data_IF_183442129909
#
_entry.id   IF_183442129909
#
_cell.length_a   1.000
_cell.length_b   1.000
_cell.length_c   1.000
_cell.angle_alpha   90.00
_cell.angle_beta   90.00
_cell.angle_gamma   90.00
#
_symmetry.space_group_name_H-M   'P 1'
#
loop_
_entity.id
_entity.type
_entity.pdbx_description
1 polymer ?
#
# COMPACT_ATOMS: atom_id res chain seq x y z
N UNK A 1 -21.19 20.44 20.73
CA UNK A 1 -21.51 19.39 19.73
C UNK A 1 -20.94 18.65 19.75
N UNK A 2 -21.22 16.83 20.19
CA UNK A 2 -20.77 15.55 20.23
C UNK A 2 -20.73 14.95 18.53
N UNK A 3 -19.40 14.71 18.32
CA UNK A 3 -19.35 13.96 17.68
C UNK A 3 -18.95 12.02 17.69
N UNK A 4 -20.11 11.94 17.50
CA UNK A 4 -20.44 10.21 18.20
C UNK A 4 -19.63 9.36 17.44
N UNK A 5 -18.14 8.61 17.92
CA UNK A 5 -17.41 7.54 17.88
C UNK A 5 -18.38 6.50 18.10
N UNK A 6 -18.93 5.70 16.92
CA UNK A 6 -20.08 4.31 16.83
C UNK A 6 -19.77 4.01 15.81
N UNK A 7 -18.26 3.03 15.59
CA UNK A 7 -17.89 1.89 14.64
C UNK A 7 -18.15 0.57 14.98
N UNK A 8 -19.36 0.01 14.98
CA UNK A 8 -19.87 -1.33 15.54
C UNK A 8 -20.90 -1.43 14.46
N UNK A 9 -20.23 -2.90 13.77
CA UNK A 9 -20.78 -4.05 13.24
C UNK A 9 -21.75 -3.35 12.32
N UNK A 10 -22.08 -3.04 10.89
CA UNK A 10 -23.27 -3.29 9.75
C UNK A 10 -22.71 -4.11 9.06
N UNK A 11 -22.25 -5.34 8.67
CA UNK A 11 -22.63 -6.14 7.49
C UNK A 11 -24.11 -6.12 6.97
N UNK A 12 -24.17 -5.05 6.49
CA UNK A 12 -25.50 -4.51 5.70
C UNK A 12 -25.07 -4.95 4.52
N UNK A 13 -25.93 -5.93 3.71
CA UNK A 13 -25.82 -6.25 2.45
C UNK A 13 -25.28 -5.50 1.72
N UNK A 14 -24.24 -4.88 0.88
CA UNK A 14 -24.43 -4.05 -0.19
C UNK A 14 -25.35 -3.86 -1.44
N UNK A 15 -26.65 -3.34 -1.01
CA UNK A 15 -27.61 -3.36 -1.95
C UNK A 15 -26.97 -3.18 -3.31
N UNK A 16 -26.46 -3.62 -4.17
CA UNK A 16 -26.14 -3.73 -5.44
C UNK A 16 -27.18 -2.67 -6.47
N UNK A 17 -28.28 -2.18 -6.07
CA UNK A 17 -28.91 -1.41 -6.61
C UNK A 17 -28.47 -0.06 -6.74
N UNK A 18 -27.35 0.72 -5.73
CA UNK A 18 -27.20 1.86 -5.63
C UNK A 18 -25.97 1.78 -5.93
N UNK A 19 -24.89 1.62 -6.59
CA UNK A 19 -23.73 1.88 -7.16
C UNK A 19 -24.23 2.92 -8.57
N UNK A 20 -24.21 4.45 -8.66
CA UNK A 20 -24.02 5.09 -9.64
C UNK A 20 -23.83 4.71 -10.81
N UNK A 21 -22.86 3.63 -11.14
CA UNK A 21 -22.33 2.85 -12.27
C UNK A 21 -23.16 1.71 -12.61
N UNK A 22 -23.93 1.50 -11.85
CA UNK A 22 -25.06 0.09 -12.19
C UNK A 22 -26.56 0.99 -12.41
N UNK A 23 -26.75 1.58 -11.95
CA UNK A 23 -28.33 2.16 -12.73
C UNK A 23 -28.18 2.52 -14.57
N UNK A 24 -26.65 2.97 -14.40
CA UNK A 24 -26.76 3.23 -16.37
C UNK A 24 -26.70 2.00 -17.42
N UNK A 25 -27.47 1.08 -16.86
CA UNK A 25 -27.31 0.02 -17.56
C UNK A 25 -28.82 -0.23 -18.45
N UNK A 26 -29.63 0.99 -17.64
CA UNK A 26 -31.35 0.32 -18.78
C UNK A 26 -31.24 1.47 -20.23
N UNK A 27 -30.24 2.18 -20.22
CA UNK A 27 -30.25 3.08 -21.41
C UNK A 27 -29.37 2.32 -22.39
N UNK A 28 -30.03 2.65 -24.08
CA UNK A 28 -29.16 2.02 -25.10
C UNK A 28 -28.52 3.10 -24.97
N UNK A 29 -26.75 2.56 -24.99
CA UNK A 29 -25.47 3.83 -25.01
C UNK A 29 -25.20 2.78 -23.77
N UNK A 30 -25.12 1.87 -23.18
CA UNK A 30 -24.40 1.27 -22.31
C UNK A 30 -22.85 0.72 -22.83
N UNK A 31 -22.82 0.30 -24.37
CA UNK A 31 -22.12 -0.18 -24.70
C UNK A 31 -20.52 0.94 -25.17
N UNK A 32 -21.20 2.22 -25.62
CA UNK A 32 -20.10 3.80 -25.38
C UNK A 32 -19.92 4.11 -24.20
N UNK A 33 -20.49 4.05 -23.24
CA UNK A 33 -20.13 4.07 -22.01
C UNK A 33 -19.12 2.90 -21.74
N UNK A 34 -18.93 1.71 -21.53
CA UNK A 34 -18.24 0.57 -21.25
C UNK A 34 -16.76 0.91 -22.16
N UNK A 35 -17.08 1.52 -23.04
CA UNK A 35 -16.05 1.87 -24.13
C UNK A 35 -15.07 3.02 -24.16
N UNK A 36 -16.10 3.82 -23.36
CA UNK A 36 -15.29 5.38 -23.21
C UNK A 36 -14.67 4.79 -21.20
N UNK A 37 -14.96 4.47 -20.76
CA UNK A 37 -14.06 3.89 -19.27
C UNK A 37 -12.71 3.44 -19.69
N UNK A 38 -12.24 2.55 -21.10
CA UNK A 38 -10.97 2.50 -20.95
C UNK A 38 -10.82 0.82 -20.60
N UNK A 39 -11.85 0.27 -20.21
CA UNK A 39 -11.93 -1.05 -19.60
C UNK A 39 -11.27 -1.87 -20.61
N UNK A 40 -11.31 -2.19 -22.14
CA UNK A 40 -10.94 -2.78 -22.73
C UNK A 40 -9.19 -3.11 -22.64
N UNK A 41 -8.49 -1.67 -22.94
CA UNK A 41 -7.29 -1.61 -22.24
C UNK A 41 -6.52 -2.12 -21.57
N UNK A 42 -7.27 -2.09 -20.08
CA UNK A 42 -6.98 -2.17 -19.09
C UNK A 42 -7.46 -3.64 -18.74
N UNK A 43 -8.41 -4.14 -19.29
CA UNK A 43 -8.52 -5.44 -19.35
C UNK A 43 -6.99 -6.63 -19.83
N UNK A 44 -6.90 -6.22 -20.89
CA UNK A 44 -5.54 -6.31 -22.08
C UNK A 44 -4.49 -6.23 -21.35
N UNK A 45 -4.13 -4.94 -20.64
CA UNK A 45 -2.95 -4.80 -20.04
C UNK A 45 -2.67 -5.91 -18.71
N UNK A 46 -4.09 -6.20 -17.84
CA UNK A 46 -4.25 -6.82 -16.43
C UNK A 46 -3.59 -8.44 -17.37
N UNK A 47 -4.54 -9.00 -18.17
CA UNK A 47 -3.99 -10.07 -18.81
C UNK A 47 -2.41 -10.48 -19.02
N UNK A 48 -1.94 -9.42 -19.84
CA UNK A 48 -0.39 -9.00 -20.10
C UNK A 48 0.65 -9.17 -18.98
N UNK A 49 -0.21 -8.41 -17.74
CA UNK A 49 0.73 -9.19 -16.62
C UNK A 49 0.62 -10.61 -15.71
N UNK A 50 -0.32 -10.88 -15.93
CA UNK A 50 -1.13 -11.63 -16.04
C UNK A 50 0.17 -13.05 -16.50
N UNK A 51 0.17 -12.99 -17.49
CA UNK A 51 0.63 -13.95 -18.69
C UNK A 51 1.97 -13.31 -18.37
N UNK A 52 2.96 -12.52 -18.44
CA UNK A 52 4.28 -12.30 -18.13
C UNK A 52 4.72 -12.86 -16.94
N UNK A 53 3.95 -12.64 -15.45
CA UNK A 53 3.81 -13.38 -14.12
C UNK A 53 4.22 -14.91 -13.94
N UNK A 54 3.55 -15.54 -14.74
CA UNK A 54 3.70 -17.00 -15.09
C UNK A 54 4.78 -17.60 -16.17
N UNK A 55 5.11 -16.49 -16.99
CA UNK A 55 5.60 -17.40 -18.31
C UNK A 55 6.76 -16.63 -18.30
N UNK A 56 7.36 -15.80 -17.55
CA UNK A 56 8.70 -15.35 -17.75
C UNK A 56 9.58 -16.44 -17.65
N UNK A 57 10.37 -16.58 -18.15
CA UNK A 57 11.38 -17.87 -18.53
C UNK A 57 13.28 -17.08 -17.80
N UNK A 58 12.96 -15.86 -17.85
CA UNK A 58 14.52 -15.14 -17.29
C UNK A 58 14.44 -13.83 -16.08
N UNK A 59 13.65 -14.84 -15.15
CA UNK A 59 13.50 -13.13 -14.29
C UNK A 59 14.55 -12.59 -13.33
N UNK A 60 14.67 -11.68 -13.61
CA UNK A 60 16.21 -11.05 -12.37
C UNK A 60 15.83 -11.29 -11.24
N UNK A 61 16.24 -11.96 -10.44
CA UNK A 61 16.25 -12.29 -9.14
C UNK A 61 16.39 -11.15 -8.32
N UNK A 62 16.89 -9.74 -8.85
CA UNK A 62 16.62 -8.78 -7.95
C UNK A 62 15.39 -7.90 -7.04
N UNK A 63 14.01 -8.02 -8.65
CA UNK A 63 13.27 -7.62 -9.03
C UNK A 63 12.54 -8.79 -7.90
N UNK A 64 12.37 -10.19 -8.08
CA UNK A 64 11.70 -11.52 -6.95
C UNK A 64 11.96 -10.40 -5.64
N UNK A 65 13.18 -10.69 -5.34
CA UNK A 65 13.51 -10.11 -3.88
C UNK A 65 12.88 -9.07 -3.85
N UNK A 66 12.74 -7.53 -4.27
CA UNK A 66 12.12 -6.30 -4.38
C UNK A 66 10.58 -6.42 -4.09
N UNK A 67 10.03 -7.75 -4.52
CA UNK A 67 8.36 -8.14 -4.67
C UNK A 67 8.30 -9.05 -3.40
N UNK A 68 9.05 -9.30 -2.92
CA UNK A 68 8.79 -10.06 -1.30
C UNK A 68 9.38 -8.96 -0.42
N UNK A 69 10.34 -8.50 -0.52
CA UNK A 69 10.44 -7.17 0.10
C UNK A 69 9.11 -6.08 0.30
N UNK A 70 8.39 -5.70 -0.64
CA UNK A 70 7.04 -4.89 -0.66
C UNK A 70 6.13 -5.56 0.41
N UNK A 71 6.15 -6.95 -0.16
CA UNK A 71 4.81 -7.65 1.20
C UNK A 71 5.07 -7.92 2.61
N UNK A 72 6.51 -7.90 2.83
CA UNK A 72 6.78 -7.84 3.64
C UNK A 72 6.47 -6.26 4.58
N UNK A 73 7.44 -5.30 3.79
CA UNK A 73 7.05 -3.94 4.41
C UNK A 73 5.27 -3.71 4.84
N UNK A 74 4.46 -3.88 3.55
CA UNK A 74 3.41 -3.91 3.63
C UNK A 74 2.68 -4.44 4.89
N UNK A 75 2.86 -5.91 5.13
CA UNK A 75 2.53 -6.60 6.60
C UNK A 75 2.87 -5.91 7.34
N UNK A 76 3.97 -5.88 7.37
CA UNK A 76 5.03 -4.75 8.74
C UNK A 76 4.01 -3.83 9.07
N UNK A 77 3.58 -3.06 8.57
CA UNK A 77 2.93 -1.58 8.47
C UNK A 77 1.46 -2.52 8.84
N UNK A 78 1.08 -2.95 8.31
CA UNK A 78 -0.42 -3.28 8.32
C UNK A 78 -0.50 -3.95 9.95
N UNK A 79 0.49 -4.99 10.97
CA UNK A 79 0.60 -4.86 11.67
C UNK A 79 0.38 -4.04 12.76
N UNK A 80 1.72 -3.05 12.26
CA UNK A 80 1.57 -1.99 13.28
C UNK A 80 0.63 -0.60 13.51
N UNK A 81 -0.24 -0.62 12.72
CA UNK A 81 -1.63 -0.13 12.78
C UNK A 81 -2.47 -0.67 13.49
N UNK A 82 -2.75 -2.07 12.91
CA UNK A 82 -3.38 -2.83 13.96
C UNK A 82 -3.25 -3.41 15.46
N UNK A 83 -1.46 -3.14 15.43
CA UNK A 83 -1.75 -3.21 17.27
C UNK A 83 -1.87 -1.63 17.69
N UNK A 84 -1.67 -0.38 17.05
CA UNK A 84 -1.80 0.99 16.97
C UNK A 84 -3.41 1.13 17.39
N UNK A 85 -4.05 0.21 16.93
CA UNK A 85 -5.84 0.71 17.25
C UNK A 85 -6.10 -0.07 18.20
N UNK A 86 -5.91 -1.23 18.72
CA UNK A 86 -5.52 -1.72 20.02
C UNK A 86 -5.52 -1.16 20.95
N UNK A 87 -4.47 -0.48 21.19
CA UNK A 87 -3.54 0.34 22.44
C UNK A 87 -4.64 1.70 22.30
N UNK A 88 -4.63 2.19 21.48
CA UNK A 88 -6.13 3.42 21.16
C UNK A 88 -7.38 3.25 21.86
N UNK A 89 -7.81 1.74 21.86
CA UNK A 89 -9.01 1.51 22.48
C UNK A 89 -8.61 1.41 24.10
N UNK A 90 -7.68 0.55 24.30
CA UNK A 90 -7.05 0.37 25.68
C UNK A 90 -7.03 2.18 26.33
N UNK A 91 -6.35 2.34 25.66
CA UNK A 91 -5.82 3.84 26.12
C UNK A 91 -7.36 4.81 26.42
N UNK A 92 -8.00 4.95 25.62
CA UNK A 92 -9.53 5.42 25.65
C UNK A 92 -9.90 4.86 26.86
N UNK A 93 -10.68 3.51 27.48
CA UNK A 93 -11.25 2.83 28.01
C UNK A 93 -10.57 3.44 29.61
N UNK A 94 -9.12 3.01 29.56
CA UNK A 94 -8.59 3.75 30.49
C UNK A 94 -9.05 5.05 31.02
N UNK A 95 -8.88 6.29 30.60
CA UNK A 95 -9.00 7.54 30.36
C UNK A 95 -10.57 7.42 30.58
N UNK A 96 -11.71 6.30 30.27
CA UNK A 96 -13.09 6.98 30.74
C UNK A 96 -13.40 6.52 32.10
N UNK A 97 -12.33 5.20 32.31
CA UNK A 97 -12.50 4.82 33.89
C UNK A 97 -12.32 6.12 34.58
N UNK A 98 -10.97 6.76 34.47
CA UNK A 98 -10.54 8.37 35.21
C UNK A 98 -11.52 9.09 35.16
N UNK A 99 -12.37 9.51 33.94
CA UNK A 99 -13.64 10.35 34.10
C UNK A 99 -14.57 9.50 35.14
N UNK A 100 -15.01 8.51 34.93
CA UNK A 100 -15.93 7.66 36.08
C UNK A 100 -15.43 8.64 37.50
N UNK A 101 -14.03 8.00 37.72
CA UNK A 101 -13.96 8.36 39.13
C UNK A 101 -14.32 10.07 39.36
N UNK A 102 -13.58 10.65 38.39
CA UNK A 102 -14.14 12.44 38.14
C UNK A 102 -15.61 12.43 38.87
N UNK A 103 -16.36 11.83 38.27
CA UNK A 103 -17.30 12.03 38.66
C UNK A 103 -17.60 11.48 40.26
N UNK A 104 -17.69 10.39 40.58
CA UNK A 104 -17.62 9.39 41.75
C UNK A 104 -17.39 10.63 42.80
N UNK A 105 -15.88 10.63 42.82
CA UNK A 105 -15.49 12.18 43.91
C UNK A 105 -15.75 13.56 43.87
N UNK A 106 -16.50 13.97 43.07
CA UNK A 106 -17.38 15.12 43.10
C UNK A 106 -19.17 14.69 43.72
N UNK A 107 -19.08 13.69 43.59
CA UNK A 107 -20.58 13.08 44.19
C UNK A 107 -20.40 12.66 45.47
N UNK A 108 -19.53 12.00 46.07
CA UNK A 108 -18.67 11.67 47.28
C UNK A 108 -18.81 12.87 47.65
N UNK A 109 -18.16 14.30 47.10
CA UNK A 109 -17.93 15.67 47.74
C UNK A 109 -19.57 16.32 48.23
N UNK A 110 -20.26 16.00 47.96
CA UNK A 110 -21.58 16.86 48.11
C UNK A 110 -22.22 15.82 49.47
N UNK A 111 -21.77 14.39 49.69
CA UNK A 111 -22.42 13.68 50.93
C UNK A 111 -21.49 13.64 52.01
N UNK A 112 -20.01 13.63 51.82
CA UNK A 112 -19.38 13.82 52.93
C UNK A 112 -18.48 15.25 53.54
N UNK A 113 -18.08 15.71 54.34
CA UNK A 113 -18.21 17.04 55.37
C UNK A 113 -17.02 17.19 55.33
N UNK A 114 -16.35 16.13 55.94
CA UNK A 114 -14.92 16.60 56.44
C UNK A 114 -13.94 16.55 55.27
N UNK A 115 -13.90 15.83 54.40
CA UNK A 115 -12.71 15.71 53.13
C UNK A 115 -13.10 16.17 52.08
N UNK A 116 -14.72 16.98 51.62
CA UNK A 116 -15.55 17.60 50.80
C UNK A 116 -14.42 18.36 49.63
N UNK A 117 -13.24 19.02 50.15
CA UNK A 117 -12.97 19.46 49.08
C UNK A 117 -11.66 19.45 48.77
N UNK A 118 -11.09 18.30 49.38
CA UNK A 118 -9.48 17.67 49.15
C UNK A 118 -10.88 16.33 48.03
N UNK A 119 -11.53 15.81 48.03
CA UNK A 119 -12.32 14.81 47.02
C UNK A 119 -12.88 15.23 45.93
N UNK A 120 -13.45 16.77 45.50
CA UNK A 120 -13.46 17.37 44.90
C UNK A 120 -12.36 18.20 44.01
N UNK A 121 -11.42 18.51 44.69
CA UNK A 121 -9.90 18.76 44.05
C UNK A 121 -9.31 17.81 43.07
N UNK A 122 -9.86 16.47 44.12
CA UNK A 122 -9.13 15.31 43.53
C UNK A 122 -10.18 14.61 41.86
N UNK A 123 -11.43 14.74 42.22
CA UNK A 123 -12.03 15.02 41.20
C UNK A 123 -12.14 16.06 40.03
N UNK A 124 -11.71 16.92 40.09
CA UNK A 124 -11.43 17.97 39.09
C UNK A 124 -9.84 17.04 38.20
N UNK A 125 -9.03 16.78 39.19
CA UNK A 125 -7.86 16.38 38.16
C UNK A 125 -8.36 15.36 37.46
N UNK A 126 -8.94 13.89 37.97
CA UNK A 126 -9.13 13.02 37.14
C UNK A 126 -10.38 13.34 35.86
N UNK A 127 -11.65 14.48 35.92
CA UNK A 127 -11.70 14.44 34.90
C UNK A 127 -10.80 15.14 33.77
N UNK A 128 -9.96 15.96 34.24
CA UNK A 128 -8.81 16.79 33.61
C UNK A 128 -8.12 16.05 32.81
N UNK A 129 -7.65 14.65 33.66
CA UNK A 129 -7.08 13.86 32.30
C UNK A 129 -7.89 12.75 31.92
N UNK A 130 -9.24 12.64 31.78
CA UNK A 130 -10.33 11.81 31.27
C UNK A 130 -10.47 13.07 29.98
N UNK A 131 -10.39 13.92 29.87
CA UNK A 131 -10.15 14.97 28.44
C UNK A 131 -9.14 14.98 27.80
N UNK A 132 -8.00 14.39 28.46
CA UNK A 132 -6.78 14.44 27.35
C UNK A 132 -7.02 13.58 26.21
N UNK A 133 -7.72 12.53 26.45
CA UNK A 133 -7.63 11.34 25.25
C UNK A 133 -7.79 11.58 24.29
N UNK A 134 -9.00 12.59 23.73
CA UNK A 134 -9.46 13.16 22.78
C UNK A 134 -7.67 13.70 21.68
N UNK A 135 -7.41 14.39 22.44
CA UNK A 135 -6.19 14.87 21.38
C UNK A 135 -5.01 14.14 21.96
N UNK A 136 -4.87 12.92 22.49
CA UNK A 136 -3.69 11.87 22.43
C UNK A 136 -3.88 11.46 20.86
N UNK A 137 -5.36 10.63 21.25
CA UNK A 137 -5.79 9.66 19.85
C UNK A 137 -5.43 10.70 18.03
N UNK A 138 -5.72 12.04 18.10
CA UNK A 138 -5.80 12.71 17.45
C UNK A 138 -4.27 12.98 16.76
N UNK A 139 -3.43 13.26 17.62
CA UNK A 139 -2.09 13.40 17.60
C UNK A 139 -1.37 12.27 17.15
N UNK A 140 -1.68 11.21 17.71
CA UNK A 140 -1.35 9.38 17.55
C UNK A 140 -2.38 9.54 15.87
N UNK A 141 -2.98 9.69 15.21
CA UNK A 141 -3.46 9.54 13.99
C UNK A 141 -2.43 10.25 12.86
N UNK A 142 -2.28 11.34 13.43
CA UNK A 142 -1.07 12.21 11.91
C UNK A 142 -0.30 10.76 11.82
N UNK A 143 0.43 10.33 12.73
CA UNK A 143 1.49 9.07 12.88
C UNK A 143 1.25 7.90 11.65
N UNK A 144 0.00 7.26 12.17
CA UNK A 144 -0.84 6.21 11.77
C UNK A 144 -0.94 7.24 10.09
N UNK A 145 -1.19 8.14 9.64
CA UNK A 145 -1.66 8.61 8.29
C UNK A 145 0.04 8.34 7.60
N UNK A 146 0.64 8.90 8.73
CA UNK A 146 2.62 8.86 7.44
C UNK A 146 2.79 7.36 7.74
N UNK A 147 2.26 6.20 8.26
CA UNK A 147 2.61 5.07 8.14
C UNK A 147 1.85 4.72 7.04
N UNK A 148 0.42 5.06 6.86
CA UNK A 148 -0.20 4.46 5.59
C UNK A 148 0.63 4.68 4.51
N UNK A 149 1.38 6.40 4.18
CA UNK A 149 2.28 6.14 2.62
C UNK A 149 2.48 5.26 2.52
N UNK A 150 3.62 4.59 3.22
CA UNK A 150 4.43 3.46 3.12
C UNK A 150 3.89 2.10 2.68
N UNK A 151 2.70 1.92 2.77
CA UNK A 151 1.43 1.05 2.35
C UNK A 151 1.88 1.49 0.90
N UNK A 152 1.49 2.65 0.46
CA UNK A 152 1.20 2.69 -1.16
C UNK A 152 2.37 3.16 -1.87
N UNK A 153 3.51 3.11 -0.81
CA UNK A 153 5.19 2.86 -1.33
C UNK A 153 5.07 1.44 -1.60
N UNK A 154 4.79 0.67 -0.99
CA UNK A 154 5.05 -0.69 -1.00
C UNK A 154 3.85 -1.22 -2.50
N UNK A 155 2.59 -0.80 -2.50
CA UNK A 155 2.15 -0.39 -3.97
C UNK A 155 3.13 -0.62 -4.72
N UNK A 156 3.51 0.81 -4.96
CA UNK A 156 4.51 1.33 -5.92
C UNK A 156 5.86 0.85 -6.84
N UNK A 157 6.54 -0.01 -5.73
CA UNK A 157 7.36 -1.04 -5.76
C UNK A 157 6.85 -2.57 -6.62
N UNK A 158 5.66 -3.12 -6.45
CA UNK A 158 5.16 -4.21 -6.95
C UNK A 158 4.73 -3.36 -8.26
N UNK A 159 4.29 -2.19 -8.31
CA UNK A 159 3.44 -1.85 -9.78
C UNK A 159 5.12 -1.93 -10.50
N UNK A 160 6.36 -1.37 -10.23
CA UNK A 160 7.60 -0.98 -10.41
C UNK A 160 7.53 -2.86 -11.21
N UNK A 161 8.01 -3.63 -10.12
CA UNK A 161 8.23 -4.99 -10.71
C UNK A 161 7.40 -5.43 -11.57
N UNK A 162 6.04 -5.50 -11.52
CA UNK A 162 5.36 -6.04 -12.55
C UNK A 162 5.09 -5.06 -13.77
N UNK A 163 5.69 -4.01 -14.36
CA UNK A 163 6.54 -3.24 -15.28
C UNK A 163 7.58 -3.79 -15.84
N UNK A 164 8.35 -4.01 -14.80
CA UNK A 164 9.79 -5.29 -14.94
C UNK A 164 9.24 -6.51 -15.92
N UNK A 165 8.39 -7.07 -15.23
CA UNK A 165 7.99 -8.40 -15.57
C UNK A 165 6.68 -8.60 -16.80
N UNK A 166 6.53 -7.63 -17.54
CA UNK A 166 5.59 -7.24 -19.13
C UNK A 166 6.85 -7.10 -19.81
N UNK A 167 8.25 -5.80 -19.44
CA UNK A 167 8.91 -5.48 -20.04
C UNK A 167 10.06 -6.73 -20.52
N UNK A 168 10.30 -7.71 -19.55
CA UNK A 168 11.25 -8.53 -19.84
C UNK A 168 10.50 -9.92 -20.69
N UNK A 169 9.04 -10.18 -20.47
CA UNK A 169 8.29 -10.59 -21.15
C UNK A 169 8.23 -10.51 -22.84
N UNK A 170 8.25 -9.19 -23.14
CA UNK A 170 8.29 -8.71 -24.37
C UNK A 170 9.73 -8.81 -25.18
N UNK A 171 10.38 -8.96 -24.49
CA UNK A 171 11.84 -9.02 -24.84
C UNK A 171 11.98 -10.59 -24.53
N UNK A 172 11.73 -11.30 -24.04
CA UNK A 172 12.20 -12.74 -24.46
C UNK A 172 11.04 -13.56 -25.77
N UNK A 173 9.78 -12.63 -25.99
CA UNK A 173 8.61 -12.84 -26.88
C UNK A 173 9.60 -12.59 -28.38
N UNK A 174 10.61 -11.21 -28.48
CA UNK A 174 11.17 -11.14 -29.42
C UNK A 174 11.85 -12.06 -29.45
N UNK A 175 12.53 -12.19 -28.74
CA UNK A 175 13.71 -13.04 -28.64
C UNK A 175 13.47 -14.62 -29.47
N UNK A 176 12.05 -15.41 -28.87
CA UNK A 176 11.94 -16.26 -29.54
C UNK A 176 11.04 -16.12 -30.69
N UNK A 177 10.52 -14.79 -30.80
CA UNK A 177 10.38 -14.51 -32.74
C UNK A 177 11.21 -14.65 -33.34
N UNK A 178 13.02 -13.86 -33.41
CA UNK A 178 13.61 -13.88 -34.07
C UNK A 178 14.60 -15.05 -33.79
N UNK A 179 14.60 -15.89 -33.25
CA UNK A 179 14.48 -17.78 -33.16
C UNK A 179 14.09 -18.56 -33.70
N UNK A 180 13.13 -18.56 -33.74
CA UNK A 180 11.96 -19.03 -35.10
C UNK A 180 12.03 -18.75 -36.04
N UNK A 181 12.05 -17.60 -36.76
CA UNK A 181 12.47 -16.89 -37.91
C UNK A 181 13.50 -17.54 -38.91
N UNK A 182 14.85 -17.80 -37.76
CA UNK A 182 16.60 -18.30 -38.10
C UNK A 182 16.37 -19.46 -38.50
N UNK A 183 15.44 -20.45 -37.69
CA UNK A 183 14.97 -21.96 -37.56
C UNK A 183 14.28 -22.10 -39.22
N UNK A 184 13.21 -21.17 -39.20
CA UNK A 184 12.61 -21.13 -40.55
C UNK A 184 13.57 -21.15 -41.67
N UNK A 185 14.36 -20.05 -41.67
CA UNK A 185 15.36 -19.72 -42.96
C UNK A 185 16.32 -21.17 -43.00
N UNK A 186 16.74 -21.71 -41.66
CA UNK A 186 18.03 -22.62 -41.74
C UNK A 186 17.08 -24.47 -42.33
N UNK A 187 15.44 -24.10 -41.97
CA UNK A 187 14.74 -25.28 -42.51
C UNK A 187 14.68 -25.10 -44.47
N UNK A 188 14.12 -23.94 -44.31
CA UNK A 188 14.05 -23.56 -46.09
C UNK A 188 15.38 -24.03 -46.84
N UNK A 189 16.86 -23.95 -46.03
CA UNK A 189 18.03 -24.08 -46.55
C UNK A 189 18.79 -25.62 -46.73
N UNK A 190 18.01 -26.57 -45.87
CA UNK A 190 17.81 -27.68 -45.34
C UNK A 190 17.26 -28.37 -46.37
N UNK A 191 16.08 -28.03 -46.53
CA UNK A 191 14.98 -28.59 -47.79
C UNK A 191 15.76 -28.48 -48.87
N UNK A 192 16.46 -27.62 -49.28
CA UNK A 192 16.90 -27.43 -51.00
C UNK A 192 17.71 -28.79 -51.30
N UNK A 193 18.10 -29.90 -50.59
CA UNK A 193 18.14 -31.56 -51.41
C UNK A 193 17.64 -31.81 -52.96
N UNK A 194 16.30 -31.42 -52.78
CA UNK A 194 15.55 -32.08 -53.92
C UNK A 194 14.58 -31.34 -55.16
N UNK A 195 14.21 -30.36 -55.05
CA UNK A 195 13.53 -29.30 -55.70
C UNK A 195 14.15 -28.31 -56.20
N UNK A 196 14.34 -28.51 -57.59
CA UNK A 196 14.58 -27.30 -58.76
C UNK A 196 13.87 -26.22 -58.90
N UNK A 197 12.85 -25.29 -58.61
CA UNK A 197 12.59 -24.05 -59.27
C UNK A 197 12.84 -22.62 -58.82
N UNK A 198 12.62 -21.28 -59.41
CA UNK A 198 13.07 -20.52 -59.43
C UNK A 198 12.42 -19.44 -57.60
N UNK A 199 11.36 -20.25 -57.42
CA UNK A 199 10.67 -19.30 -56.66
C UNK A 199 11.21 -19.28 -54.97
N UNK A 200 12.43 -20.08 -54.77
CA UNK A 200 13.34 -20.26 -53.51
C UNK A 200 13.89 -19.36 -53.23
N UNK A 201 14.62 -18.75 -54.37
CA UNK A 201 15.36 -17.23 -54.00
C UNK A 201 14.50 -15.96 -53.63
N UNK A 202 13.84 -15.78 -53.82
CA UNK A 202 12.75 -14.65 -53.58
C UNK A 202 12.33 -14.86 -52.11
N UNK A 203 11.62 -16.39 -51.46
CA UNK A 203 11.35 -16.51 -50.38
C UNK A 203 12.86 -16.29 -49.50
N UNK A 204 13.80 -16.91 -49.73
CA UNK A 204 15.48 -16.82 -48.76
C UNK A 204 15.27 -15.28 -48.50
N UNK A 205 15.70 -13.99 -49.80
CA UNK A 205 15.57 -13.13 -49.41
C UNK A 205 14.70 -12.46 -48.45
N UNK A 206 13.51 -12.72 -48.61
CA UNK A 206 12.33 -12.49 -47.79
C UNK A 206 12.24 -12.77 -46.42
N UNK A 207 12.96 -13.62 -45.92
CA UNK A 207 12.94 -13.88 -44.40
C UNK A 207 14.50 -13.60 -44.29
N UNK A 208 15.41 -13.10 -45.04
CA UNK A 208 16.94 -12.51 -44.75
C UNK A 208 16.40 -10.78 -44.34
N UNK A 209 15.14 -10.20 -44.50
CA UNK A 209 14.62 -9.09 -44.43
C UNK A 209 13.72 -9.31 -43.03
N UNK A 210 12.83 -9.84 -42.87
CA UNK A 210 12.13 -10.15 -42.17
C UNK A 210 12.92 -10.71 -40.26
N UNK A 211 13.99 -11.53 -40.63
CA UNK A 211 15.21 -11.64 -39.87
C UNK A 211 15.75 -10.30 -39.17
N UNK A 212 16.04 -9.15 -40.10
CA UNK A 212 16.84 -8.43 -39.96
C UNK A 212 15.77 -7.07 -39.55
N UNK A 213 14.45 -7.36 -39.85
CA UNK A 213 13.54 -6.26 -38.65
C UNK A 213 13.55 -7.23 -37.21
N UNK A 214 13.42 -8.36 -37.62
CA UNK A 214 13.23 -8.95 -35.79
C UNK A 214 14.10 -8.74 -35.46
N UNK A 215 15.59 -8.63 -35.34
CA UNK A 215 16.64 -8.50 -34.85
C UNK A 215 16.93 -6.82 -34.46
N UNK A 216 16.23 -5.76 -35.04
CA UNK A 216 16.07 -5.06 -34.78
C UNK A 216 15.26 -4.15 -33.86
N UNK A 217 14.10 -5.23 -33.92
CA UNK A 217 13.07 -5.09 -32.88
C UNK A 217 13.50 -5.79 -31.47
N UNK A 218 14.24 -6.50 -31.52
CA UNK A 218 14.92 -7.11 -30.64
C UNK A 218 16.19 -6.08 -29.77
N UNK A 219 16.55 -5.60 -30.28
CA UNK A 219 17.44 -4.67 -29.87
C UNK A 219 16.64 -3.68 -29.14
N UNK A 220 15.68 -2.82 -29.87
CA UNK A 220 14.92 -1.68 -29.33
C UNK A 220 14.20 -2.06 -28.21
N UNK A 221 13.91 -3.23 -28.09
CA UNK A 221 12.87 -3.96 -27.10
C UNK A 221 14.05 -3.90 -25.64
N UNK A 222 15.19 -4.65 -25.97
CA UNK A 222 16.36 -4.94 -25.09
C UNK A 222 16.91 -3.85 -24.60
N UNK A 223 16.85 -2.36 -25.45
CA UNK A 223 17.50 -1.40 -24.88
C UNK A 223 16.80 -0.65 -24.11
N UNK A 224 15.46 -0.85 -24.53
CA UNK A 224 13.83 0.02 -23.51
C UNK A 224 14.31 -0.67 -22.09
N UNK A 225 13.88 -2.32 -21.99
CA UNK A 225 13.82 -3.12 -20.92
C UNK A 225 15.43 -2.90 -20.15
N UNK A 226 16.11 -2.54 -20.93
CA UNK A 226 17.71 -2.38 -19.81
C UNK A 226 17.78 -1.15 -19.25
N UNK A 227 17.20 0.09 -20.01
CA UNK A 227 17.46 1.56 -19.46
C UNK A 227 16.22 1.57 -18.28
N UNK A 228 15.37 0.86 -18.31
CA UNK A 228 14.19 0.77 -17.72
C UNK A 228 14.46 0.09 -16.37
N UNK A 229 15.57 -0.95 -16.53
CA UNK A 229 15.85 -1.37 -15.13
C UNK A 229 16.85 -0.64 -14.34
N UNK A 230 17.82 -0.02 -15.45
CA UNK A 230 18.77 0.69 -14.87
C UNK A 230 17.91 1.73 -13.95
N UNK A 231 17.07 2.20 -14.77
CA UNK A 231 16.23 3.59 -13.89
C UNK A 231 15.38 3.60 -12.66
N UNK A 232 14.81 2.24 -12.65
CA UNK A 232 13.97 1.55 -11.90
C UNK A 232 14.81 0.97 -10.14
N UNK A 233 16.23 0.42 -10.42
CA UNK A 233 16.84 0.09 -9.45
C UNK A 233 18.05 1.29 -8.82
N UNK A 234 18.18 2.66 -9.54
CA UNK A 234 18.67 3.96 -8.96
C UNK A 234 17.26 4.27 -8.08
N UNK A 235 16.30 4.41 -8.72
CA UNK A 235 15.11 4.92 -8.17
C UNK A 235 14.56 4.32 -6.59
N UNK A 236 14.74 2.67 -6.90
CA UNK A 236 14.47 1.68 -5.13
C UNK A 236 15.55 2.43 -4.89
N UNK A 237 17.24 2.48 -4.98
CA UNK A 237 18.00 2.65 -4.40
C UNK A 237 17.94 4.16 -3.19
N UNK A 238 17.80 5.13 -4.13
CA UNK A 238 16.93 6.21 -3.63
C UNK A 238 15.83 6.06 -2.75
N UNK A 239 14.65 5.36 -2.60
CA UNK A 239 13.53 5.11 -2.00
C UNK A 239 13.95 4.45 -1.01
N UNK A 240 15.08 3.41 -0.92
CA UNK A 240 15.05 2.84 0.67
C UNK A 240 15.86 3.70 1.49
N UNK A 241 16.69 4.56 0.87
CA UNK A 241 17.67 5.25 1.65
C UNK A 241 16.44 6.39 2.29
N UNK A 242 15.54 6.91 1.96
CA UNK A 242 14.48 7.99 1.97
C UNK A 242 13.37 7.33 3.09
N UNK A 243 12.93 6.17 2.86
CA UNK A 243 12.11 5.57 3.43
C UNK A 243 12.72 4.76 5.02
N UNK A 244 14.27 4.84 4.97
CA UNK A 244 14.57 4.38 6.56
C UNK A 244 14.53 6.13 6.93
N UNK A 245 15.21 7.36 6.35
CA UNK A 245 15.61 8.23 7.13
C UNK A 245 13.57 8.68 7.74
N UNK A 246 12.87 8.65 6.99
CA UNK A 246 11.56 9.36 7.37
C UNK A 246 10.72 8.38 8.65
N UNK A 247 10.88 6.74 8.37
CA UNK A 247 10.63 6.13 9.25
C UNK A 247 11.16 6.18 10.25
N UNK A 248 12.64 6.81 10.74
CA UNK A 248 13.21 6.99 12.04
C UNK A 248 12.43 8.26 12.21
N UNK A 249 12.50 9.28 11.36
CA UNK A 249 11.31 10.31 12.23
C UNK A 249 10.33 10.12 12.60
N UNK A 250 9.95 9.73 12.07
CA UNK A 250 7.52 8.89 12.36
C UNK A 250 8.29 8.41 13.70
N UNK A 251 8.84 7.55 14.00
CA UNK A 251 8.84 7.09 15.03
C UNK A 251 9.57 7.89 16.27
N UNK A 252 10.68 8.43 16.10
CA UNK A 252 11.19 9.04 17.01
C UNK A 252 10.70 9.94 17.80
N UNK A 253 9.27 10.75 16.93
CA UNK A 253 8.46 12.19 16.89
C UNK A 253 7.07 11.25 17.66
N UNK A 254 6.82 10.22 17.60
CA UNK A 254 5.86 9.25 17.81
C UNK A 254 6.47 9.17 19.23
N UNK A 255 7.59 8.71 19.70
CA UNK A 255 8.26 8.19 21.26
C UNK A 255 8.12 9.69 21.95
N UNK A 256 8.73 11.05 21.31
CA UNK A 256 8.48 11.56 21.91
C UNK A 256 7.34 12.39 22.73
N UNK A 257 6.19 12.29 21.76
CA UNK A 257 4.64 12.59 21.76
C UNK A 257 4.29 11.67 23.12
N UNK A 258 4.53 10.21 22.79
CA UNK A 258 4.74 9.32 23.94
C UNK A 258 5.16 9.80 25.31
N UNK A 259 6.26 10.19 25.65
CA UNK A 259 7.21 10.40 26.37
C UNK A 259 5.92 11.97 27.14
N UNK A 260 5.68 13.03 26.35
CA UNK A 260 5.00 14.10 26.78
C UNK A 260 3.81 13.87 27.18
N UNK A 261 3.04 12.47 26.72
CA UNK A 261 1.45 12.23 27.72
C UNK A 261 1.73 11.55 28.24
N UNK A 262 2.79 10.72 28.54
CA UNK A 262 2.92 10.33 29.83
C UNK A 262 3.56 11.29 31.20
N UNK A 263 4.33 12.19 30.99
CA UNK A 263 5.09 13.44 31.87
C UNK A 263 3.69 13.86 32.12
N UNK A 264 2.52 14.46 31.07
CA UNK A 264 1.09 14.98 31.87
C UNK A 264 0.37 14.01 32.93
N UNK A 265 0.32 12.60 31.84
CA UNK A 265 -0.63 11.63 33.11
C UNK A 265 -0.05 11.94 34.55
N UNK A 266 1.56 11.73 34.94
CA UNK A 266 2.36 11.71 35.86
C UNK A 266 2.42 13.06 36.86
N UNK A 267 2.11 14.13 36.13
CA UNK A 267 1.95 15.39 36.63
C UNK A 267 0.50 15.68 37.13
N UNK A 268 -0.78 14.99 36.20
CA UNK A 268 -2.15 14.54 37.22
C UNK A 268 -2.01 13.77 38.05
N UNK A 269 -1.62 12.95 38.45
CA UNK A 269 -1.75 11.94 39.25
C UNK A 269 -0.82 12.46 40.29
N UNK A 270 0.02 13.04 40.28
CA UNK A 270 0.66 13.83 41.25
C UNK A 270 -0.20 14.66 42.20
N UNK A 271 -0.95 15.88 41.45
CA UNK A 271 -1.51 16.67 41.53
C UNK A 271 -2.84 15.95 42.60
N UNK A 272 -3.45 14.96 42.07
CA UNK A 272 -4.35 14.16 42.69
C UNK A 272 -3.99 13.56 43.86
N UNK A 273 -2.87 12.54 43.72
CA UNK A 273 -2.40 12.04 45.26
C UNK A 273 -2.58 13.50 46.46
N UNK A 274 -1.78 14.50 45.72
CA UNK A 274 -1.17 15.58 46.64
C UNK A 274 -2.85 15.96 47.25
N UNK A 275 -3.73 16.27 46.81
CA UNK A 275 -5.28 16.06 47.12
C UNK A 275 -6.04 15.13 48.02
N UNK A 276 -5.57 14.12 47.86
CA UNK A 276 -5.38 12.53 48.85
C UNK A 276 -5.09 12.61 49.94
N UNK A 277 -3.94 13.34 49.87
CA UNK A 277 -3.01 13.64 51.30
C UNK A 277 -3.38 14.34 52.24
N UNK A 278 -4.14 15.05 51.53
CA UNK A 278 -5.00 16.31 53.01
C UNK A 278 -6.56 16.08 53.43
N UNK A 279 -6.91 14.68 52.50
CA UNK A 279 -7.59 14.14 53.56
C UNK A 279 -7.44 13.40 55.00
#
# INVERSE_FOLDING_TARGET
>A
MSISWGATYACHYLDLTNVPDLVKFKDEGWKETIYSTDFQSKSESRLKALSAAYRLKKPEKRFEELKNYSNELESNIANLLKIRARMADKVYGIHKVHSNYGRVFCEWSGIEKEMAEPLKSCGHYMNVYGQTVEGILEEEEQYADQLKEYMAFADSLRTVCRKYECMQYDFERAEDNLTNKQIQKEQLNLGKAGSSFSLTGMKSKLFEEQIKQADSDLRKVGEETQKFIDTALRDIDRFKRQKVKDLREIFTNYAIMQIKQCKKGIAVWTSAKDCLTKM
#
